data_IF_669214369372
#
_entry.id   IF_669214369372
#
_cell.length_a   1.000
_cell.length_b   1.000
_cell.length_c   1.000
_cell.angle_alpha   90.00
_cell.angle_beta   90.00
_cell.angle_gamma   90.00
#
_symmetry.space_group_name_H-M   'P 1'
#
loop_
_entity.id
_entity.type
_entity.pdbx_description
1 polymer ?
#
# COMPACT_ATOMS: atom_id res chain seq x y z
N UNK A 1 1.90 15.57 -3.92
CA UNK A 1 1.78 14.47 -4.16
C UNK A 1 0.47 15.27 -5.59
N UNK A 2 0.53 14.85 -7.02
CA UNK A 2 -0.29 14.70 -7.79
C UNK A 2 -0.73 13.85 -8.30
N UNK A 3 0.05 12.47 -7.97
CA UNK A 3 -0.25 11.58 -8.79
C UNK A 3 -1.04 10.30 -7.70
N UNK A 4 -1.58 9.21 -8.32
CA UNK A 4 -1.96 8.19 -6.97
C UNK A 4 -0.82 7.59 -6.33
N UNK A 5 -0.55 7.41 -4.99
CA UNK A 5 0.30 7.37 -4.15
C UNK A 5 -0.39 6.20 -2.95
N UNK A 6 0.18 5.06 -3.17
CA UNK A 6 -0.10 3.92 -2.27
C UNK A 6 1.24 3.94 -1.07
N UNK A 7 1.05 4.28 0.05
CA UNK A 7 1.83 4.05 1.25
C UNK A 7 1.42 3.15 2.41
N UNK A 8 2.37 1.91 2.36
CA UNK A 8 2.11 0.24 2.82
C UNK A 8 2.97 0.24 4.04
N UNK A 9 2.64 -0.17 5.23
CA UNK A 9 3.60 -0.32 5.78
C UNK A 9 2.97 -1.87 7.06
N UNK A 10 3.61 -2.43 7.32
CA UNK A 10 3.23 -3.57 8.45
C UNK A 10 2.61 -2.98 9.71
N UNK A 11 2.12 -3.70 10.46
CA UNK A 11 1.54 -2.86 12.29
C UNK A 11 2.40 -2.77 12.67
N UNK A 12 3.37 -4.04 12.67
CA UNK A 12 4.38 -4.30 13.78
C UNK A 12 5.18 -3.77 13.12
N UNK A 13 5.35 -2.71 12.08
CA UNK A 13 6.85 -2.15 12.02
C UNK A 13 6.11 -0.25 12.45
N UNK A 14 6.44 0.24 11.08
CA UNK A 14 6.60 2.04 11.61
C UNK A 14 5.13 2.65 11.10
N UNK A 15 3.92 1.55 11.89
CA UNK A 15 2.89 2.31 12.03
C UNK A 15 2.38 3.54 12.51
N UNK A 16 2.87 3.98 13.53
CA UNK A 16 2.89 5.53 13.81
C UNK A 16 2.97 6.02 12.75
N UNK A 17 4.47 6.06 12.19
CA UNK A 17 4.83 6.81 11.02
C UNK A 17 3.78 6.90 9.88
N UNK A 18 2.91 5.82 9.55
CA UNK A 18 2.13 5.88 8.49
C UNK A 18 1.10 6.98 8.93
N UNK A 19 0.38 6.49 9.89
CA UNK A 19 -0.77 7.55 10.59
C UNK A 19 -0.33 8.66 10.84
N UNK A 20 0.52 9.12 11.62
CA UNK A 20 1.69 10.47 11.62
C UNK A 20 0.94 10.96 9.84
N UNK A 21 1.57 10.46 8.48
CA UNK A 21 1.33 11.48 7.17
C UNK A 21 -0.22 11.06 6.83
N UNK A 22 -0.94 9.96 7.44
CA UNK A 22 -2.38 10.24 6.79
C UNK A 22 -2.96 11.18 7.87
N UNK A 23 -2.86 11.24 8.50
CA UNK A 23 -3.35 12.54 9.41
C UNK A 23 -2.75 14.07 9.29
N UNK A 24 -1.70 14.16 8.69
CA UNK A 24 -1.17 15.56 8.25
C UNK A 24 -1.77 15.73 6.37
N UNK A 25 -2.35 15.06 6.03
CA UNK A 25 -2.77 15.04 4.46
C UNK A 25 -4.65 15.08 4.58
N UNK A 26 -4.69 15.81 3.20
CA UNK A 26 -6.26 15.45 3.18
C UNK A 26 -6.75 15.60 1.52
N UNK A 27 -4.81 14.93 1.01
CA UNK A 27 -5.09 14.53 -0.17
C UNK A 27 -6.05 12.78 -0.56
N UNK A 28 -6.85 13.10 -1.36
CA UNK A 28 -7.56 11.76 -1.78
C UNK A 28 -7.28 10.86 -2.32
N UNK A 29 -5.90 11.15 -3.21
CA UNK A 29 -4.99 10.51 -4.08
C UNK A 29 -3.79 9.71 -3.65
N UNK A 30 -3.65 9.69 -1.85
CA UNK A 30 -3.07 8.80 -0.39
C UNK A 30 -3.68 7.84 -0.48
N UNK A 31 -3.44 6.66 -0.34
CA UNK A 31 -4.07 5.92 0.32
C UNK A 31 -3.00 4.69 1.24
N UNK A 32 -3.26 4.72 2.07
CA UNK A 32 -2.76 4.38 3.39
C UNK A 32 -3.04 3.02 3.70
N UNK A 33 -2.47 2.31 3.67
CA UNK A 33 -2.45 0.21 3.65
C UNK A 33 -1.32 0.17 4.98
N UNK A 34 -2.24 0.62 6.11
CA UNK A 34 -1.56 -0.49 7.51
C UNK A 34 -1.94 -2.00 7.15
N UNK A 35 -1.19 -3.08 7.36
CA UNK A 35 -0.94 -4.57 7.43
C UNK A 35 -1.06 -5.14 8.21
N UNK A 36 -2.21 -5.70 9.10
CA UNK A 36 -2.19 -6.31 10.09
C UNK A 36 -1.32 -7.81 10.22
N UNK A 37 -0.91 -7.77 10.99
CA UNK A 37 -0.29 -9.48 11.04
C UNK A 37 1.39 -9.47 10.50
N UNK A 38 1.38 -8.28 10.09
CA UNK A 38 2.79 -8.03 8.96
C UNK A 38 3.93 -6.84 9.78
N UNK A 39 4.89 -7.07 9.88
CA UNK A 39 6.19 -6.76 10.36
C UNK A 39 7.06 -5.38 9.07
N UNK A 40 7.66 -4.76 9.48
CA UNK A 40 8.84 -4.10 8.42
C UNK A 40 8.71 -4.77 7.09
N UNK A 41 9.17 -5.93 7.12
CA UNK A 41 9.96 -6.77 6.00
C UNK A 41 8.82 -7.71 5.66
N UNK A 42 8.21 -8.32 6.06
CA UNK A 42 7.25 -9.54 5.74
C UNK A 42 6.41 -9.08 4.78
N UNK A 43 6.01 -8.27 5.17
CA UNK A 43 4.70 -7.43 3.83
C UNK A 43 5.09 -7.30 2.93
N UNK A 44 6.65 -6.78 2.39
CA UNK A 44 7.33 -6.99 1.24
C UNK A 44 6.95 -7.82 0.23
N UNK A 45 7.39 -9.17 0.47
CA UNK A 45 7.24 -10.21 -0.51
C UNK A 45 5.80 -10.32 -0.81
N UNK A 46 5.12 -10.18 -0.02
CA UNK A 46 3.24 -10.49 -0.69
C UNK A 46 2.75 -8.91 -1.28
N UNK A 47 3.15 -7.73 -1.04
CA UNK A 47 3.13 -6.65 -1.68
C UNK A 47 3.64 -6.41 -3.06
N UNK A 48 4.61 -7.20 -3.01
CA UNK A 48 5.67 -7.09 -4.62
C UNK A 48 5.03 -7.85 -5.36
N UNK A 49 4.38 -9.28 -5.34
CA UNK A 49 3.86 -10.27 -6.00
C UNK A 49 2.55 -9.76 -6.31
N UNK A 50 1.66 -8.47 -5.72
CA UNK A 50 -0.06 -8.70 -5.77
C UNK A 50 0.48 -6.98 -6.80
N UNK A 51 1.80 -6.23 -6.46
CA UNK A 51 1.68 -4.81 -7.39
C UNK A 51 2.26 -5.33 -8.65
N UNK A 52 3.44 -6.50 -8.95
CA UNK A 52 3.72 -6.93 -9.93
C UNK A 52 2.41 -7.79 -10.89
N UNK A 53 1.57 -8.40 -9.99
CA UNK A 53 0.30 -8.92 -11.12
C UNK A 53 -0.12 -7.47 -11.67
N UNK A 54 -0.68 -6.73 -10.84
CA UNK A 54 -1.45 -5.44 -11.11
C UNK A 54 -1.02 -4.68 -12.75
N UNK A 55 0.21 -4.04 -12.37
CA UNK A 55 1.16 -3.89 -13.06
C UNK A 55 1.04 -4.72 -14.26
N UNK A 56 1.13 -5.38 -14.68
CA UNK A 56 1.43 -6.94 -15.70
C UNK A 56 -0.39 -6.73 -16.51
N UNK A 57 -1.49 -6.37 -15.60
CA UNK A 57 -2.85 -6.27 -15.90
C UNK A 57 -3.29 -4.66 -16.49
N UNK A 58 -2.50 -4.09 -15.86
CA UNK A 58 -3.00 -2.70 -16.46
C UNK A 58 -2.15 -2.27 -17.75
N UNK A 59 -3.62 -2.08 -18.61
CA UNK A 59 -3.42 -2.18 -19.87
C UNK A 59 -4.42 -0.88 -20.46
N UNK A 60 -4.73 -0.48 -19.45
CA UNK A 60 -5.69 0.86 -19.62
C UNK A 60 -5.15 2.40 -20.05
N UNK A 61 -5.68 3.08 -20.53
CA UNK A 61 -5.04 4.33 -21.25
C UNK A 61 -4.91 5.33 -19.86
N UNK A 62 -5.31 4.93 -18.72
CA UNK A 62 -5.17 5.72 -17.33
C UNK A 62 -4.55 4.49 -16.11
N UNK A 63 -4.01 4.32 -14.90
CA UNK A 63 -3.79 3.40 -14.41
C UNK A 63 -4.78 3.38 -13.29
N UNK A 64 -5.84 2.52 -13.09
CA UNK A 64 -6.66 2.45 -12.08
C UNK A 64 -6.42 1.49 -10.82
N UNK A 65 -4.78 0.98 -10.42
CA UNK A 65 -4.43 0.13 -9.60
C UNK A 65 -4.16 0.52 -8.33
N UNK A 66 -5.04 0.28 -7.36
CA UNK A 66 -5.22 0.33 -6.28
C UNK A 66 -4.69 -1.04 -5.46
N UNK A 67 -4.48 -0.81 -4.03
CA UNK A 67 -3.46 -1.93 -3.08
C UNK A 67 -5.05 -2.15 -2.07
N UNK A 68 -5.51 -3.02 -1.37
CA UNK A 68 -6.06 -3.12 0.25
C UNK A 68 -5.28 -4.20 1.00
N UNK A 69 -4.91 -4.05 2.20
CA UNK A 69 -4.34 -4.35 2.75
C UNK A 69 -4.35 -6.41 3.22
N UNK A 70 -5.62 -6.68 3.04
CA UNK A 70 -6.01 -8.08 2.31
C UNK A 70 -5.55 -8.94 1.51
N UNK A 71 -5.43 -8.29 0.70
CA UNK A 71 -4.19 -9.10 -0.74
C UNK A 71 -2.72 -8.92 -0.65
N UNK A 72 -2.47 -8.15 0.74
CA UNK A 72 -1.04 -8.23 0.79
C UNK A 72 -0.43 -8.64 2.09
N UNK A 73 -1.73 -9.27 3.41
CA UNK A 73 -1.21 -9.76 4.61
C UNK A 73 -0.13 -11.16 3.75
N UNK A 74 0.56 -11.14 5.18
CA UNK A 74 1.59 -12.57 4.94
C UNK A 74 0.99 -13.85 5.36
N UNK A 75 1.06 -14.80 4.35
CA UNK A 75 0.66 -16.15 4.85
C UNK A 75 1.40 -16.92 5.77
#
# INVERSE_FOLDING_TARGET
>A
MRSPVCVIEGAGGNLDSLLAMRNATRNPQIRFVPVRGADHFNVLAPANRVIAQKILGDSGAATNITLSATEITPQ
#
